data_IF_252685582509
#
_entry.id   IF_252685582509
#
_cell.length_a   1.000
_cell.length_b   1.000
_cell.length_c   1.000
_cell.angle_alpha   90.00
_cell.angle_beta   90.00
_cell.angle_gamma   90.00
#
_symmetry.space_group_name_H-M   'P 1'
#
loop_
_entity.id
_entity.type
_entity.pdbx_description
1 polymer ?
#
# COMPACT_ATOMS: atom_id res chain seq x y z
N UNK A 1 -8.77 1.60 -7.76
CA UNK A 1 -9.71 1.73 -8.85
C UNK A 1 -9.21 3.65 -8.82
N UNK A 2 -9.62 4.12 -8.40
CA UNK A 2 -8.48 5.69 -8.64
C UNK A 2 -7.59 5.98 -9.03
N UNK A 3 -6.49 5.46 -8.63
CA UNK A 3 -5.01 5.20 -8.71
C UNK A 3 -4.66 4.58 -9.85
N UNK A 4 -5.56 3.86 -10.52
CA UNK A 4 -5.23 3.13 -11.58
C UNK A 4 -6.19 4.06 -12.68
N UNK A 5 -7.20 4.35 -12.64
CA UNK A 5 -8.18 5.10 -13.73
C UNK A 5 -9.01 4.14 -13.92
N UNK A 6 -9.20 2.75 -13.35
CA UNK A 6 -10.42 1.74 -14.24
C UNK A 6 -11.22 1.08 -12.89
N UNK A 7 -12.28 0.37 -13.26
CA UNK A 7 -13.11 -0.06 -12.32
C UNK A 7 -12.66 -1.96 -12.24
N UNK A 8 -12.92 -2.31 -11.29
CA UNK A 8 -12.77 -3.62 -11.45
C UNK A 8 -14.12 -4.54 -11.10
N UNK A 9 -14.63 -5.25 -11.42
CA UNK A 9 -14.97 -6.43 -10.47
C UNK A 9 -14.46 -7.32 -9.44
N UNK A 10 -14.72 -7.32 -8.05
CA UNK A 10 -14.05 -8.01 -7.21
C UNK A 10 -14.78 -8.98 -6.41
N UNK A 11 -13.95 -10.17 -6.80
CA UNK A 11 -14.64 -11.40 -5.91
C UNK A 11 -13.89 -12.20 -5.14
N UNK A 12 -14.52 -12.46 -4.46
CA UNK A 12 -12.99 -13.43 -2.96
C UNK A 12 -13.66 -14.68 -2.30
N UNK A 13 -12.18 -15.36 -2.94
CA UNK A 13 -12.26 -16.65 -2.29
C UNK A 13 -11.76 -16.60 -0.75
N UNK A 14 -13.08 -17.18 -0.32
CA UNK A 14 -13.00 -17.03 0.80
C UNK A 14 -12.45 -18.50 1.72
N UNK A 15 -11.86 -19.46 0.80
CA UNK A 15 -11.35 -20.71 1.45
C UNK A 15 -10.03 -20.37 1.08
N UNK A 16 -9.40 -18.77 1.47
CA UNK A 16 -8.08 -18.58 0.84
C UNK A 16 -7.53 -18.46 2.70
N UNK A 17 -6.51 -18.88 3.17
CA UNK A 17 -5.43 -17.89 4.36
C UNK A 17 -5.58 -16.36 4.56
N UNK A 18 -7.03 -15.91 5.29
CA UNK A 18 -6.64 -14.57 5.62
C UNK A 18 -5.73 -14.00 6.65
N UNK A 19 -5.00 -14.59 7.14
CA UNK A 19 -3.81 -14.30 8.47
C UNK A 19 -4.30 -14.21 9.60
N UNK A 20 -3.90 -12.96 9.84
CA UNK A 20 -4.09 -11.96 11.00
C UNK A 20 -5.10 -11.09 11.12
N UNK A 21 -6.68 -10.94 11.88
CA UNK A 21 -7.36 -10.55 11.98
C UNK A 21 -6.92 -8.93 11.49
N UNK A 22 -5.49 -8.17 12.59
CA UNK A 22 -5.36 -6.65 12.39
C UNK A 22 -4.11 -6.77 13.31
N UNK A 23 -3.49 -5.85 12.37
CA UNK A 23 -1.32 -5.17 12.78
C UNK A 23 -1.70 -3.64 12.43
N UNK A 24 -1.07 -3.11 13.63
CA UNK A 24 -0.45 -1.41 12.98
C UNK A 24 0.72 -1.42 14.32
N UNK A 25 1.25 -0.86 13.79
CA UNK A 25 2.52 -0.19 14.57
C UNK A 25 2.67 0.63 15.71
N UNK A 26 2.89 0.44 16.35
CA UNK A 26 3.00 1.59 17.76
C UNK A 26 4.49 2.04 17.52
N UNK A 27 4.65 3.15 17.43
CA UNK A 27 5.56 4.33 16.67
C UNK A 27 6.22 4.72 18.61
N UNK A 28 5.57 4.91 19.69
CA UNK A 28 6.09 5.13 20.71
C UNK A 28 7.55 5.48 20.86
N UNK A 29 8.16 4.35 20.75
CA UNK A 29 9.34 4.29 20.75
C UNK A 29 10.63 4.95 19.63
N UNK A 30 9.75 5.29 18.51
CA UNK A 30 10.55 5.70 17.66
C UNK A 30 10.36 7.65 18.02
N UNK A 31 9.18 7.78 18.19
CA UNK A 31 9.46 8.92 19.15
C UNK A 31 10.23 9.28 19.65
N UNK A 32 10.30 8.24 21.31
CA UNK A 32 11.54 8.75 22.17
C UNK A 32 12.50 8.44 21.95
N UNK A 33 13.13 8.03 20.93
CA UNK A 33 14.27 7.23 20.65
C UNK A 33 15.00 8.75 19.65
N UNK A 34 14.11 8.70 18.19
CA UNK A 34 14.08 9.22 17.26
C UNK A 34 13.58 11.04 17.07
N UNK A 35 12.49 10.98 17.81
CA UNK A 35 11.72 12.52 17.39
C UNK A 35 11.35 12.35 16.20
N UNK A 36 10.74 10.64 15.68
CA UNK A 36 10.52 10.65 14.34
C UNK A 36 9.58 9.92 14.19
N UNK A 37 8.67 9.57 12.61
CA UNK A 37 8.18 8.63 12.42
C UNK A 37 7.28 8.58 11.29
N UNK A 38 6.86 7.35 10.15
CA UNK A 38 6.70 7.79 8.97
C UNK A 38 5.51 8.32 9.09
N UNK A 39 5.47 9.81 7.70
CA UNK A 39 4.36 10.18 7.83
C UNK A 39 3.96 10.17 6.86
N UNK A 40 4.34 9.70 5.39
CA UNK A 40 3.74 9.39 3.92
C UNK A 40 2.21 8.56 3.91
N UNK A 41 1.52 9.40 3.91
CA UNK A 41 0.18 8.37 3.69
C UNK A 41 0.17 7.42 2.64
N UNK A 42 -0.86 6.00 3.18
CA UNK A 42 -0.77 5.24 1.95
C UNK A 42 -1.55 5.00 0.85
N UNK A 43 -1.93 6.57 0.67
CA UNK A 43 -2.57 7.03 -0.69
C UNK A 43 -1.39 7.13 -1.43
N UNK A 44 -1.02 8.28 -0.93
CA UNK A 44 0.44 8.74 -1.94
C UNK A 44 1.66 8.01 -1.95
N UNK A 45 1.93 7.22 -1.16
CA UNK A 45 2.73 5.94 -0.99
C UNK A 45 1.82 4.74 -1.88
N UNK A 46 1.03 4.42 -2.08
CA UNK A 46 0.34 3.64 -3.54
C UNK A 46 0.18 4.32 -4.72
N UNK A 47 0.11 5.63 -4.62
CA UNK A 47 0.17 6.53 -6.18
C UNK A 47 1.26 6.22 -7.00
N UNK A 48 2.66 6.80 -5.84
CA UNK A 48 4.03 6.88 -6.50
C UNK A 48 4.27 5.39 -6.91
N UNK A 49 3.96 4.10 -6.10
CA UNK A 49 4.11 2.56 -6.36
C UNK A 49 3.68 2.11 -7.44
N UNK A 50 2.66 2.41 -7.83
CA UNK A 50 1.51 2.22 -9.23
C UNK A 50 2.17 2.72 -10.14
N UNK A 51 2.75 4.09 -10.54
CA UNK A 51 3.33 4.53 -11.27
C UNK A 51 4.68 3.79 -11.41
N UNK A 52 5.60 3.70 -10.33
CA UNK A 52 6.47 3.12 -10.91
C UNK A 52 6.32 1.31 -11.37
N UNK A 53 5.69 0.91 -10.92
CA UNK A 53 4.95 -0.85 -11.29
C UNK A 53 4.28 -0.08 -12.97
N UNK A 54 4.16 0.17 -13.38
CA UNK A 54 3.36 0.41 -14.31
C UNK A 54 4.62 0.83 -15.27
N UNK A 55 5.50 1.90 -15.11
CA UNK A 55 6.75 1.83 -15.55
C UNK A 55 7.47 0.63 -16.10
N UNK A 56 8.20 -0.10 -15.26
CA UNK A 56 8.44 -1.59 -15.11
C UNK A 56 7.85 -2.27 -16.05
N UNK A 57 6.52 -2.25 -16.52
CA UNK A 57 5.78 -3.58 -17.31
C UNK A 57 5.16 -2.33 -18.32
N UNK A 58 5.50 -1.64 -18.80
CA UNK A 58 5.03 -0.99 -19.89
C UNK A 58 6.03 -1.25 -21.04
N UNK A 59 5.91 -1.29 -22.16
CA UNK A 59 6.86 -1.94 -23.33
C UNK A 59 7.46 -0.39 -23.47
N UNK A 60 9.10 -0.79 -23.52
CA UNK A 60 9.50 0.35 -23.48
C UNK A 60 10.16 0.41 -25.26
N UNK A 61 9.51 2.08 -25.71
CA UNK A 61 9.61 2.42 -26.49
C UNK A 61 10.57 2.57 -27.29
#
# INVERSE_FOLDING_TARGET
>A
EDIAGITVGKEHDLTAPQGVRGRNSDNTMFHEIYGWEPSISLRDGLEKTYAWIYDQLAPRV
#
